data_IF_003120928839
#
_entry.id   IF_003120928839
#
_cell.length_a   1.000
_cell.length_b   1.000
_cell.length_c   1.000
_cell.angle_alpha   90.00
_cell.angle_beta   90.00
_cell.angle_gamma   90.00
#
_symmetry.space_group_name_H-M   'P 1'
#
loop_
_entity.id
_entity.type
_entity.pdbx_description
1 polymer ?
#
# COMPACT_ATOMS: atom_id res chain seq x y z
N UNK A 1 -10.45 5.98 9.60
CA UNK A 1 -8.57 6.33 9.70
C UNK A 1 -8.19 7.86 9.37
N UNK A 2 -7.55 8.07 9.61
CA UNK A 2 -6.90 9.46 9.73
C UNK A 2 -5.34 9.32 8.97
N UNK A 3 -5.10 10.09 8.17
CA UNK A 3 -4.28 9.98 7.09
C UNK A 3 -2.67 10.98 7.87
N UNK A 4 -1.60 10.10 7.60
CA UNK A 4 -0.26 10.70 8.14
C UNK A 4 0.25 10.49 6.53
N UNK A 5 -0.05 11.89 5.81
CA UNK A 5 0.40 12.49 4.45
C UNK A 5 1.81 12.21 4.27
N UNK A 6 2.76 11.63 3.27
CA UNK A 6 3.72 11.49 2.82
C UNK A 6 3.77 10.76 1.21
N UNK A 7 4.29 12.55 0.63
CA UNK A 7 4.58 12.29 -0.60
C UNK A 7 6.11 12.09 -0.90
N UNK A 8 6.48 10.68 -2.23
CA UNK A 8 7.69 10.79 -2.63
C UNK A 8 7.92 11.19 -3.90
N UNK A 9 8.74 11.66 -4.10
CA UNK A 9 9.37 12.01 -5.67
C UNK A 9 11.05 11.34 -5.35
N UNK A 10 10.84 10.43 -7.35
CA UNK A 10 12.22 10.17 -7.30
C UNK A 10 12.13 10.18 -9.11
N UNK A 11 13.11 10.09 -9.29
CA UNK A 11 13.89 9.79 -10.91
C UNK A 11 13.98 8.84 -11.17
N UNK A 12 13.49 7.41 -11.55
CA UNK A 12 14.43 6.16 -11.51
C UNK A 12 15.10 6.18 -12.60
N UNK A 13 16.75 5.65 -11.98
CA UNK A 13 17.66 5.30 -12.70
C UNK A 13 18.20 6.43 -13.15
N UNK A 14 18.02 8.24 -12.62
CA UNK A 14 18.82 9.10 -12.48
C UNK A 14 20.23 8.99 -11.50
N UNK A 15 21.22 8.85 -12.38
CA UNK A 15 22.77 9.03 -11.27
C UNK A 15 22.39 9.77 -10.79
N UNK A 16 23.38 9.24 -9.06
CA UNK A 16 23.45 10.09 -7.97
C UNK A 16 21.80 10.74 -7.32
N UNK A 17 20.74 11.02 -7.81
CA UNK A 17 19.39 11.18 -7.45
C UNK A 17 19.23 10.48 -6.52
N UNK A 18 18.62 10.75 -5.56
CA UNK A 18 17.64 9.93 -4.59
C UNK A 18 16.15 10.26 -4.52
N UNK A 19 15.47 9.35 -3.68
CA UNK A 19 13.96 9.84 -3.64
C UNK A 19 14.03 11.19 -2.45
N UNK A 20 13.31 11.61 -2.69
CA UNK A 20 13.06 13.09 -1.50
C UNK A 20 11.73 12.64 -1.46
N UNK A 21 11.22 13.70 0.04
CA UNK A 21 10.13 12.80 0.35
C UNK A 21 9.49 14.26 1.57
N UNK A 22 8.24 14.41 1.34
CA UNK A 22 8.00 16.13 1.81
C UNK A 22 6.37 15.14 2.72
N UNK A 23 6.64 15.69 4.10
CA UNK A 23 5.46 15.37 5.10
C UNK A 23 4.46 16.62 5.54
N UNK A 24 3.50 16.06 5.44
CA UNK A 24 2.32 17.16 5.80
C UNK A 24 1.29 17.09 7.08
N UNK A 25 0.91 17.70 7.79
CA UNK A 25 -0.11 17.36 8.84
C UNK A 25 -1.50 16.71 8.11
N UNK A 26 -1.42 16.12 9.55
CA UNK A 26 -2.77 14.94 9.29
C UNK A 26 -3.98 15.29 8.58
N UNK A 27 -4.45 14.54 7.78
CA UNK A 27 -5.72 14.86 7.06
C UNK A 27 -6.13 14.22 5.93
N UNK A 28 -6.96 14.05 5.11
CA UNK A 28 -7.87 13.55 3.93
C UNK A 28 -7.53 14.28 2.69
N UNK A 29 -7.11 15.79 2.90
CA UNK A 29 -6.72 16.51 2.00
C UNK A 29 -5.83 17.07 2.23
N UNK A 30 -4.22 16.97 2.06
CA UNK A 30 -3.07 16.98 2.21
C UNK A 30 -2.63 18.35 1.13
N UNK A 31 -2.21 19.19 1.69
CA UNK A 31 -1.59 20.13 0.97
C UNK A 31 -0.21 20.36 1.22
N UNK A 32 0.95 19.83 0.71
CA UNK A 32 2.72 19.60 0.51
C UNK A 32 3.41 20.70 0.44
N UNK A 33 3.12 21.74 -0.47
CA UNK A 33 3.30 22.94 -1.30
C UNK A 33 4.99 23.21 -0.84
N UNK A 34 5.78 22.16 -1.57
CA UNK A 34 7.17 21.68 -1.24
C UNK A 34 7.63 21.55 -2.47
N UNK A 35 9.21 22.03 -2.71
CA UNK A 35 9.55 21.76 -4.01
C UNK A 35 10.62 21.27 -3.80
N UNK A 36 11.10 20.34 -4.85
CA UNK A 36 11.79 19.00 -4.70
C UNK A 36 12.66 19.44 -5.95
N UNK A 37 14.29 18.82 -6.02
CA UNK A 37 15.38 19.43 -6.64
C UNK A 37 16.07 17.98 -6.99
N UNK A 38 16.43 18.16 -8.38
CA UNK A 38 17.26 16.79 -8.72
C UNK A 38 17.99 17.88 -9.86
N UNK A 39 19.19 17.83 -9.26
CA UNK A 39 20.61 18.59 -10.07
C UNK A 39 21.41 17.40 -11.01
N UNK A 40 22.07 18.11 -11.85
CA UNK A 40 22.85 17.42 -12.97
C UNK A 40 21.71 16.79 -14.04
N UNK A 41 20.66 16.81 -13.96
CA UNK A 41 19.37 16.18 -15.29
C UNK A 41 20.11 16.49 -16.53
N UNK A 42 20.64 15.28 -17.95
CA UNK A 42 20.97 15.94 -18.27
C UNK A 42 19.76 15.54 -19.73
N UNK A 43 20.11 16.39 -21.01
CA UNK A 43 19.05 16.22 -21.85
C UNK A 43 18.39 14.78 -22.38
N UNK A 44 19.19 14.06 -22.52
CA UNK A 44 18.86 12.68 -23.15
C UNK A 44 18.30 12.26 -21.88
N UNK A 45 18.62 12.57 -20.74
CA UNK A 45 17.54 12.13 -19.57
C UNK A 45 16.34 12.17 -19.35
N UNK A 46 15.88 14.05 -19.65
CA UNK A 46 15.05 14.45 -19.84
C UNK A 46 13.87 13.97 -21.19
N UNK A 47 14.54 13.64 -22.11
CA UNK A 47 14.06 13.05 -23.09
C UNK A 47 13.44 11.24 -22.85
N UNK A 48 14.30 10.46 -22.00
CA UNK A 48 14.00 8.68 -21.77
C UNK A 48 13.67 8.23 -20.49
N UNK A 49 13.56 9.81 -19.46
CA UNK A 49 13.03 9.18 -17.90
C UNK A 49 11.73 9.76 -17.34
N UNK A 50 11.19 9.46 -16.14
CA UNK A 50 10.13 9.89 -15.74
C UNK A 50 10.43 10.27 -14.30
N UNK A 51 9.44 11.11 -13.97
CA UNK A 51 9.57 11.28 -12.19
C UNK A 51 7.95 10.79 -12.02
N UNK A 52 8.53 9.90 -10.91
CA UNK A 52 7.63 9.34 -9.98
C UNK A 52 7.05 9.59 -8.96
N UNK A 53 5.96 10.15 -8.71
CA UNK A 53 5.07 10.73 -7.34
C UNK A 53 4.63 9.28 -6.53
N UNK A 54 4.98 9.14 -5.91
CA UNK A 54 4.28 8.19 -4.64
C UNK A 54 3.63 8.83 -3.47
N UNK A 55 1.81 8.70 -3.04
CA UNK A 55 1.74 8.82 -1.98
C UNK A 55 1.36 8.09 -1.11
N UNK A 56 2.20 8.53 0.12
CA UNK A 56 1.76 7.26 1.41
C UNK A 56 1.13 7.66 2.46
N UNK A 57 0.51 6.86 3.14
CA UNK A 57 0.18 6.82 4.43
C UNK A 57 1.81 6.41 5.18
N UNK A 58 2.46 7.54 6.16
CA UNK A 58 3.45 7.02 6.59
C UNK A 58 3.37 6.35 7.49
N UNK A 59 4.52 4.99 7.94
CA UNK A 59 4.46 4.25 9.64
C UNK A 59 3.17 3.49 9.72
N UNK A 60 2.32 3.66 8.24
CA UNK A 60 1.05 2.40 9.02
C UNK A 60 1.15 1.15 8.55
N UNK A 61 2.36 0.76 7.99
CA UNK A 61 2.28 -0.72 7.92
C UNK A 61 3.34 -1.85 8.44
N UNK A 62 3.57 -3.38 8.03
CA UNK A 62 3.88 -3.93 8.58
C UNK A 62 5.21 -3.70 8.90
N UNK A 63 5.99 -3.71 10.18
CA UNK A 63 7.01 -3.15 10.69
C UNK A 63 7.21 -1.33 10.60
N UNK A 64 6.56 -1.19 10.50
CA UNK A 64 6.70 0.62 10.76
C UNK A 64 7.07 0.97 8.90
N UNK A 65 6.67 0.81 8.00
CA UNK A 65 7.21 0.29 6.44
C UNK A 65 5.55 1.44 6.23
N UNK A 66 5.87 2.52 5.55
CA UNK A 66 5.18 3.18 5.00
C UNK A 66 4.21 2.77 3.95
N UNK A 67 2.79 2.53 3.79
CA UNK A 67 1.63 2.40 3.00
C UNK A 67 1.54 3.20 1.75
N UNK A 68 1.67 2.67 0.57
CA UNK A 68 1.83 3.12 -0.60
C UNK A 68 -0.10 3.56 -0.85
N UNK A 69 -0.56 4.61 -1.42
CA UNK A 69 -2.05 4.98 -1.12
C UNK A 69 -2.16 4.99 -2.90
N UNK A 70 -1.13 5.73 -3.21
CA UNK A 70 -1.17 6.05 -5.16
C UNK A 70 0.09 6.34 -5.50
N UNK A 71 0.06 6.30 -6.97
CA UNK A 71 1.62 6.29 -7.50
C UNK A 71 0.85 7.32 -8.84
N UNK A 72 1.63 8.22 -9.33
CA UNK A 72 1.54 8.95 -11.05
C UNK A 72 3.14 9.69 -11.09
N UNK A 73 3.09 9.00 -12.75
CA UNK A 73 4.46 9.07 -13.23
C UNK A 73 4.27 10.09 -14.47
N UNK A 74 5.42 10.96 -14.16
CA UNK A 74 4.93 12.18 -15.39
C UNK A 74 6.80 12.09 -16.13
N UNK A 75 6.23 11.85 -17.39
CA UNK A 75 7.38 11.98 -18.46
C UNK A 75 8.47 13.42 -18.31
N UNK A 76 9.53 13.25 -18.36
CA UNK A 76 10.38 14.05 -18.32
C UNK A 76 10.51 15.22 -19.31
N UNK A 77 10.07 14.57 -20.38
CA UNK A 77 10.11 15.10 -22.28
C UNK A 77 8.92 16.07 -22.11
N UNK A 78 7.88 15.96 -21.28
CA UNK A 78 6.75 16.68 -21.34
C UNK A 78 6.29 17.75 -20.49
N UNK A 79 7.67 18.17 -19.64
CA UNK A 79 7.45 18.89 -18.68
C UNK A 79 9.19 20.10 -18.91
N UNK A 80 9.56 19.75 -20.19
CA UNK A 80 11.57 20.35 -20.34
C UNK A 80 11.50 21.66 -20.53
N UNK A 81 10.14 22.52 -20.84
CA UNK A 81 10.26 23.83 -21.38
C UNK A 81 8.85 25.10 -20.49
N UNK A 82 8.95 24.39 -19.08
CA UNK A 82 8.54 25.02 -17.99
C UNK A 82 8.91 26.58 -17.83
N UNK A 83 9.11 27.25 -18.98
CA UNK A 83 9.76 28.81 -18.61
C UNK A 83 9.09 29.60 -17.72
N UNK A 84 7.84 29.55 -17.00
CA UNK A 84 7.23 30.06 -16.05
C UNK A 84 6.90 29.33 -15.05
N UNK A 85 6.30 29.41 -13.55
CA UNK A 85 5.55 28.62 -12.45
C UNK A 85 4.19 28.16 -13.05
N UNK A 86 4.01 27.23 -13.96
CA UNK A 86 2.57 26.48 -14.61
C UNK A 86 2.01 25.90 -13.56
N UNK A 87 0.88 26.02 -13.08
CA UNK A 87 0.34 24.82 -12.11
C UNK A 87 -0.15 23.62 -12.96
N UNK A 88 0.80 22.47 -12.65
CA UNK A 88 0.19 21.09 -13.62
C UNK A 88 -0.99 20.64 -12.98
N UNK A 89 -1.77 20.88 -12.94
CA UNK A 89 -3.17 20.53 -12.11
C UNK A 89 -3.14 19.05 -12.95
N UNK A 90 -2.59 18.02 -12.07
CA UNK A 90 -2.71 16.19 -12.22
C UNK A 90 -4.23 16.22 -11.30
N UNK A 91 -5.19 16.15 -12.06
CA UNK A 91 -6.22 15.66 -11.60
C UNK A 91 -6.71 13.85 -12.17
N UNK A 92 -5.47 13.19 -11.86
CA UNK A 92 -5.85 11.54 -11.67
C UNK A 92 -6.20 11.51 -10.53
N UNK A 93 -7.80 10.33 -10.79
CA UNK A 93 -8.43 9.60 -9.93
C UNK A 93 -7.56 8.75 -9.87
N UNK A 94 -6.85 8.27 -8.57
CA UNK A 94 -5.67 7.17 -8.05
C UNK A 94 -6.78 6.17 -7.97
N UNK A 95 -6.48 5.33 -9.02
CA UNK A 95 -7.05 3.57 -8.96
C UNK A 95 -6.32 2.80 -8.72
N UNK A 96 -7.13 2.24 -7.07
CA UNK A 96 -6.48 1.76 -5.76
C UNK A 96 -6.13 0.35 -6.38
N UNK A 97 -4.77 0.34 -6.17
CA UNK A 97 -3.88 -1.24 -7.09
C UNK A 97 -3.89 -2.40 -5.94
N UNK A 98 -5.11 -2.36 -5.41
CA UNK A 98 -5.20 -3.82 -4.20
C UNK A 98 -6.71 -3.73 -3.65
N UNK A 99 -6.99 -5.26 -4.38
CA UNK A 99 -8.12 -5.91 -4.34
C UNK A 99 -8.06 -6.46 -2.94
N UNK A 100 -8.09 -5.73 -1.55
CA UNK A 100 -8.63 -5.95 -0.77
C UNK A 100 -9.88 -6.65 -0.80
N UNK A 101 -10.50 -7.57 -0.50
CA UNK A 101 -11.20 -8.33 -0.15
C UNK A 101 -12.47 -7.14 0.95
N UNK A 102 -13.19 -5.93 0.46
CA UNK A 102 -13.71 -5.02 1.28
C UNK A 102 -15.76 -5.66 2.00
N UNK A 103 -15.44 -5.45 3.14
CA UNK A 103 -16.90 -5.45 3.97
C UNK A 103 -17.96 -4.78 3.07
N UNK A 104 -19.32 -5.71 3.32
CA UNK A 104 -20.59 -5.31 2.56
C UNK A 104 -21.28 -4.39 3.44
N UNK A 105 -21.26 -3.21 2.83
CA UNK A 105 -22.52 -2.33 4.08
C UNK A 105 -23.76 -2.50 3.08
N UNK A 106 -25.18 -2.31 3.61
CA UNK A 106 -26.37 -2.91 3.28
C UNK A 106 -26.98 -1.88 4.05
N UNK A 107 -27.51 -0.49 3.17
CA UNK A 107 -28.13 0.45 3.42
C UNK A 107 -29.60 0.29 2.48
N UNK A 108 -30.45 1.31 3.17
CA UNK A 108 -31.77 1.98 1.97
C UNK A 108 -32.01 3.26 2.74
N UNK A 109 -32.09 3.76 1.64
CA UNK A 109 -32.37 5.72 1.61
C UNK A 109 -33.59 5.34 1.24
N UNK A 110 -34.43 6.86 1.89
CA UNK A 110 -35.51 7.13 1.70
C UNK A 110 -35.86 8.62 1.14
N UNK A 111 -36.19 9.60 0.41
CA UNK A 111 -36.32 11.11 0.18
C UNK A 111 -37.54 11.41 0.05
N UNK A 112 -37.78 12.13 1.26
CA UNK A 112 -39.44 12.56 1.16
C UNK A 112 -39.06 14.50 0.81
N UNK A 113 -39.33 14.40 -0.25
CA UNK A 113 -39.24 15.87 -0.86
C UNK A 113 -40.29 17.02 -0.37
N UNK A 114 -41.74 16.66 0.15
CA UNK A 114 -42.05 17.13 0.93
C UNK A 114 -41.48 18.46 2.07
N UNK A 115 -41.52 17.30 3.22
CA UNK A 115 -40.07 17.33 4.42
C UNK A 115 -38.68 17.54 4.40
N UNK A 116 -38.34 17.88 3.02
CA UNK A 116 -37.15 18.18 2.91
C UNK A 116 -35.88 16.92 3.19
N UNK A 117 -36.80 16.20 3.98
CA UNK A 117 -35.66 15.18 4.57
C UNK A 117 -35.14 13.51 3.64
N UNK A 118 -33.68 13.58 4.05
CA UNK A 118 -33.23 12.12 3.25
C UNK A 118 -32.84 11.18 4.43
N UNK A 119 -33.66 10.33 4.50
CA UNK A 119 -33.51 8.76 6.07
C UNK A 119 -32.62 8.07 5.02
N UNK A 120 -31.37 7.84 5.81
CA UNK A 120 -30.28 6.22 5.40
C UNK A 120 -30.41 5.83 6.33
N UNK A 121 -30.84 4.84 6.28
CA UNK A 121 -31.28 3.58 7.24
C UNK A 121 -29.61 2.36 6.88
N UNK A 122 -28.87 2.60 7.92
CA UNK A 122 -27.81 1.07 8.02
C UNK A 122 -28.27 -0.02 8.27
N UNK A 123 -28.71 -0.99 7.52
CA UNK A 123 -29.42 -2.09 7.41
C UNK A 123 -28.04 -3.36 8.08
N UNK A 124 -27.30 -3.38 7.71
CA UNK A 124 -25.81 -4.37 8.04
C UNK A 124 -24.80 -3.91 7.53
N UNK A 125 -23.47 -4.33 8.71
CA UNK A 125 -22.30 -4.60 7.61
C UNK A 125 -21.98 -6.09 8.10
N UNK A 126 -21.09 -6.10 7.16
CA UNK A 126 -20.38 -7.99 6.72
C UNK A 126 -19.16 -7.12 6.57
N UNK A 127 -17.96 -7.59 7.21
CA UNK A 127 -16.61 -7.51 7.77
C UNK A 127 -16.24 -8.78 6.68
N UNK A 128 -15.27 -8.11 6.02
CA UNK A 128 -14.65 -9.15 4.74
C UNK A 128 -14.09 -10.40 5.51
N UNK A 129 -14.00 -11.66 4.81
CA UNK A 129 -13.90 -13.06 5.56
C UNK A 129 -12.18 -12.43 6.01
N UNK A 130 -11.76 -12.62 7.20
CA UNK A 130 -10.89 -12.84 7.88
C UNK A 130 -9.50 -13.48 6.61
N UNK A 131 -8.24 -13.46 6.28
CA UNK A 131 -7.56 -14.45 5.87
C UNK A 131 -6.97 -15.24 7.49
N UNK A 132 -7.13 -16.53 7.14
CA UNK A 132 -6.67 -17.50 7.92
C UNK A 132 -5.46 -17.20 7.29
N UNK A 133 -4.36 -17.31 8.78
CA UNK A 133 -3.15 -17.59 8.64
C UNK A 133 -2.68 -18.93 8.19
N UNK A 134 -1.93 -18.94 7.17
CA UNK A 134 -1.50 -20.44 7.16
C UNK A 134 -0.70 -21.14 7.66
N UNK A 135 -1.69 -21.63 9.03
CA UNK A 135 -0.84 -22.75 10.01
C UNK A 135 -0.73 -23.84 8.97
N UNK A 136 0.26 -24.06 8.31
CA UNK A 136 0.84 -25.48 7.84
C UNK A 136 0.97 -25.74 8.79
N UNK A 137 0.52 -27.06 9.24
CA UNK A 137 0.30 -28.37 10.28
C UNK A 137 1.08 -28.94 9.87
N UNK A 138 2.69 -29.47 10.22
CA UNK A 138 3.33 -30.64 10.08
C UNK A 138 2.68 -31.46 11.27
N UNK A 139 1.80 -32.03 10.99
CA UNK A 139 1.28 -33.86 12.00
C UNK A 139 1.76 -34.83 10.64
N UNK A 140 2.54 -35.99 10.37
CA UNK A 140 2.88 -36.41 11.61
C UNK A 140 3.43 -38.18 10.95
N UNK A 141 4.65 -38.38 11.62
CA UNK A 141 4.87 -39.65 11.40
C UNK A 141 4.23 -40.38 10.25
N UNK A 142 5.56 -41.24 9.24
CA UNK A 142 6.13 -42.74 9.45
C UNK A 142 7.52 -42.99 8.09
N UNK A 143 8.38 -43.44 8.72
CA UNK A 143 9.51 -43.84 7.74
C UNK A 143 10.95 -44.76 8.42
N UNK A 144 10.83 -46.11 8.24
CA UNK A 144 11.18 -46.77 9.35
C UNK A 144 13.28 -46.89 9.17
N UNK A 145 14.15 -46.86 10.34
CA UNK A 145 15.17 -47.64 10.07
C UNK A 145 15.30 -48.13 11.03
N UNK A 146 15.50 -49.50 11.70
CA UNK A 146 16.27 -50.53 13.04
C UNK A 146 17.56 -50.66 12.81
N UNK A 147 17.88 -50.21 14.21
CA UNK A 147 19.00 -51.07 14.70
C UNK A 147 19.39 -50.26 16.07
N UNK A 148 19.76 -50.96 17.12
CA UNK A 148 19.92 -52.32 17.33
C UNK A 148 20.91 -52.32 18.47
N UNK A 149 20.49 -53.51 19.11
CA UNK A 149 21.20 -53.92 20.34
C UNK A 149 19.92 -53.59 21.66
N UNK A 150 19.60 -54.16 22.74
CA UNK A 150 20.44 -55.17 23.90
C UNK A 150 18.96 -55.62 24.56
N UNK A 151 19.34 -57.09 24.60
CA UNK A 151 17.88 -58.38 25.42
C UNK A 151 19.12 -58.97 26.45
N UNK A 152 18.26 -58.35 27.79
CA UNK A 152 18.43 -58.88 28.95
C UNK A 152 17.61 -58.55 30.28
N UNK A 153 16.68 -59.46 30.78
CA UNK A 153 16.72 -60.52 31.38
C UNK A 153 15.34 -61.17 31.52
N UNK A 154 14.77 -62.53 32.63
CA UNK A 154 15.48 -63.36 32.57
C UNK A 154 14.36 -63.99 32.50
N UNK A 155 14.88 -65.91 32.52
CA UNK A 155 13.90 -67.14 32.85
C UNK A 155 13.81 -66.61 34.58
N UNK A 156 11.90 -67.62 34.45
CA UNK A 156 12.46 -68.22 35.90
C UNK A 156 10.84 -68.98 35.18
N UNK A 157 10.43 -70.14 35.19
CA UNK A 157 9.28 -70.78 35.16
C UNK A 157 9.62 -71.73 36.55
N UNK A 158 8.60 -71.95 37.21
CA UNK A 158 7.22 -73.27 37.40
C UNK A 158 6.35 -72.72 37.80
#
# INVERSE_FOLDING_TARGET
MEIHALCKVSIPGLKGAKEQTSETKRGRDPMFNHEFFFDNVTHEELDTKIVLITACHAGGGIKGKDIVIGEASVPLRDIREMNTKKEIKFIEEIKAIVPKKLGKIYTSSVIEKDSKRLTINLKKVIRPPEEDDDVNGERVLNGQSMNGQEEQTQEIGD
#
